data_IF_366112144852
#
_entry.id   IF_366112144852
#
_cell.length_a   1.000
_cell.length_b   1.000
_cell.length_c   1.000
_cell.angle_alpha   90.00
_cell.angle_beta   90.00
_cell.angle_gamma   90.00
#
_symmetry.space_group_name_H-M   'P 1'
#
loop_
_entity.id
_entity.type
_entity.pdbx_description
1 polymer ?
#
# COMPACT_ATOMS: atom_id res chain seq x y z
N UNK A 1 -19.05 -33.41 -5.33
CA UNK A 1 -19.91 -34.02 -6.04
C UNK A 1 -19.91 -35.36 -6.76
N UNK A 2 -20.11 -36.18 -5.69
CA UNK A 2 -19.74 -37.53 -6.04
C UNK A 2 -21.16 -38.17 -7.04
N UNK A 3 -20.85 -38.90 -8.39
CA UNK A 3 -21.39 -39.28 -9.29
C UNK A 3 -21.74 -40.78 -8.94
N UNK A 4 -23.09 -40.66 -8.58
CA UNK A 4 -23.59 -41.57 -8.01
C UNK A 4 -23.83 -43.17 -8.97
N UNK A 5 -25.13 -42.72 -10.00
CA UNK A 5 -25.48 -43.80 -11.18
C UNK A 5 -24.59 -43.02 -12.71
N UNK A 6 -24.43 -43.76 -13.17
CA UNK A 6 -24.62 -43.17 -14.79
C UNK A 6 -25.20 -44.01 -15.70
N UNK A 7 -26.11 -43.38 -16.81
CA UNK A 7 -26.98 -43.82 -17.57
C UNK A 7 -25.64 -44.26 -18.73
N UNK A 8 -25.80 -44.97 -19.25
CA UNK A 8 -25.15 -45.64 -20.63
C UNK A 8 -26.34 -45.51 -21.74
N UNK A 9 -26.67 -44.29 -22.79
CA UNK A 9 -27.16 -45.04 -23.41
C UNK A 9 -26.80 -46.20 -24.94
N UNK A 10 -27.41 -47.21 -24.96
CA UNK A 10 -26.97 -48.41 -25.83
C UNK A 10 -27.34 -47.85 -26.97
N UNK A 11 -26.34 -48.38 -27.80
CA UNK A 11 -25.86 -47.99 -28.96
C UNK A 11 -26.59 -48.69 -30.09
N UNK A 12 -27.21 -48.80 -31.39
CA UNK A 12 -27.62 -49.59 -31.76
C UNK A 12 -27.66 -50.53 -32.55
N UNK A 13 -26.59 -49.62 -33.17
CA UNK A 13 -25.34 -50.47 -34.06
C UNK A 13 -25.32 -51.22 -33.67
N UNK A 14 -24.98 -52.57 -34.51
CA UNK A 14 -23.46 -54.21 -34.03
C UNK A 14 -22.51 -53.78 -34.14
N UNK A 15 -21.71 -53.12 -35.00
CA UNK A 15 -20.25 -52.72 -34.72
C UNK A 15 -20.11 -51.68 -33.58
N UNK A 16 -20.94 -51.51 -32.80
CA UNK A 16 -20.66 -50.25 -31.48
C UNK A 16 -20.97 -50.92 -30.32
N UNK A 17 -21.58 -52.23 -30.10
CA UNK A 17 -22.07 -53.13 -29.06
C UNK A 17 -20.67 -53.62 -28.80
N UNK A 18 -19.76 -53.79 -29.68
CA UNK A 18 -18.58 -54.27 -29.11
C UNK A 18 -17.27 -53.08 -28.32
N UNK A 19 -17.94 -52.03 -28.36
CA UNK A 19 -16.87 -51.04 -27.71
C UNK A 19 -17.88 -50.42 -26.76
N UNK A 20 -18.95 -51.13 -26.08
CA UNK A 20 -19.29 -50.17 -24.82
C UNK A 20 -19.46 -51.07 -23.65
N UNK A 21 -19.14 -52.78 -23.58
CA UNK A 21 -18.86 -53.17 -22.67
C UNK A 21 -17.78 -52.60 -21.52
N UNK A 22 -18.39 -51.26 -21.11
CA UNK A 22 -17.59 -51.09 -19.71
C UNK A 22 -17.48 -52.17 -18.85
N UNK A 23 -16.34 -52.48 -18.36
CA UNK A 23 -16.25 -53.43 -16.86
C UNK A 23 -16.55 -52.43 -16.04
N UNK A 24 -17.80 -53.35 -15.04
CA UNK A 24 -18.40 -52.13 -13.73
C UNK A 24 -17.65 -52.10 -12.69
N UNK A 25 -16.29 -52.74 -12.94
CA UNK A 25 -15.02 -52.82 -11.57
C UNK A 25 -14.27 -51.84 -11.53
N UNK A 26 -13.79 -50.69 -12.88
CA UNK A 26 -13.27 -49.47 -12.81
C UNK A 26 -13.97 -48.09 -12.22
N UNK A 27 -14.98 -48.45 -11.96
CA UNK A 27 -16.01 -46.90 -12.06
C UNK A 27 -16.13 -46.81 -9.87
N UNK A 28 -16.56 -46.03 -9.17
CA UNK A 28 -16.76 -45.72 -8.36
C UNK A 28 -18.70 -45.83 -7.87
N UNK A 29 -19.18 -45.55 -9.12
CA UNK A 29 -20.58 -45.42 -9.51
C UNK A 29 -21.07 -46.39 -9.70
N UNK A 30 -22.72 -46.58 -10.22
CA UNK A 30 -23.40 -47.73 -10.88
C UNK A 30 -23.23 -47.08 -12.39
N UNK A 31 -22.92 -48.19 -13.10
CA UNK A 31 -23.12 -47.99 -14.74
C UNK A 31 -24.66 -48.80 -15.02
N UNK A 32 -25.76 -48.36 -15.82
CA UNK A 32 -26.68 -49.01 -16.06
C UNK A 32 -26.69 -48.43 -17.59
N UNK A 33 -27.16 -49.87 -18.38
CA UNK A 33 -27.37 -49.40 -19.81
C UNK A 33 -28.83 -49.28 -20.06
N UNK A 34 -29.20 -48.01 -20.82
CA UNK A 34 -30.48 -47.85 -20.88
C UNK A 34 -30.89 -47.37 -22.68
N UNK A 35 -31.95 -47.96 -22.95
CA UNK A 35 -32.37 -47.59 -24.45
C UNK A 35 -32.92 -45.78 -24.43
N UNK A 36 -32.93 -45.60 -25.62
CA UNK A 36 -33.23 -44.22 -25.77
C UNK A 36 -35.04 -44.01 -25.01
N UNK A 37 -35.65 -45.00 -25.60
CA UNK A 37 -37.08 -44.86 -25.17
C UNK A 37 -37.31 -45.35 -24.00
N UNK A 38 -36.08 -46.06 -23.16
CA UNK A 38 -36.51 -46.50 -21.45
C UNK A 38 -35.83 -45.06 -20.93
N UNK A 39 -35.41 -44.26 -21.04
CA UNK A 39 -34.85 -43.01 -20.25
C UNK A 39 -35.73 -42.65 -19.46
N UNK A 40 -36.74 -41.86 -20.11
CA UNK A 40 -38.05 -41.04 -19.55
C UNK A 40 -38.65 -42.15 -18.48
N UNK A 41 -38.50 -43.44 -18.55
CA UNK A 41 -38.95 -44.57 -16.93
C UNK A 41 -37.67 -44.32 -15.84
N UNK A 42 -36.84 -43.69 -16.20
CA UNK A 42 -35.37 -43.96 -14.75
C UNK A 42 -35.07 -42.02 -14.73
N UNK A 43 -35.11 -41.26 -15.66
CA UNK A 43 -35.31 -40.50 -15.87
C UNK A 43 -36.36 -38.97 -15.17
N UNK A 44 -36.31 -38.09 -15.20
CA UNK A 44 -37.65 -37.42 -15.08
C UNK A 44 -37.45 -36.04 -16.68
N UNK A 45 -38.66 -36.34 -17.68
CA UNK A 45 -38.28 -35.41 -18.32
C UNK A 45 -37.84 -34.22 -18.40
N UNK A 46 -38.24 -33.68 -17.11
CA UNK A 46 -37.98 -32.30 -17.31
C UNK A 46 -36.37 -32.12 -17.10
N UNK A 47 -35.92 -33.19 -16.75
CA UNK A 47 -34.28 -33.07 -16.66
C UNK A 47 -33.62 -33.41 -17.90
N UNK A 48 -34.50 -33.99 -19.18
CA UNK A 48 -33.77 -34.28 -20.03
C UNK A 48 -33.61 -33.44 -21.25
N UNK A 49 -32.88 -33.30 -22.10
CA UNK A 49 -32.98 -32.11 -23.36
C UNK A 49 -34.18 -32.75 -24.70
N UNK A 50 -34.00 -31.77 -25.39
CA UNK A 50 -35.02 -32.35 -26.81
C UNK A 50 -34.69 -33.61 -27.20
N UNK A 51 -33.34 -33.55 -27.36
CA UNK A 51 -32.92 -34.39 -28.31
C UNK A 51 -33.32 -35.95 -27.65
N UNK A 52 -33.26 -36.10 -26.03
CA UNK A 52 -33.71 -37.16 -25.49
C UNK A 52 -35.37 -37.28 -25.10
N UNK A 53 -36.14 -36.63 -25.38
CA UNK A 53 -37.55 -36.56 -25.80
C UNK A 53 -38.13 -35.38 -23.79
N UNK A 54 -36.89 -34.87 -24.01
CA UNK A 54 -37.25 -34.03 -22.60
C UNK A 54 -37.93 -32.49 -22.64
N UNK A 55 -38.04 -31.69 -21.75
CA UNK A 55 -38.48 -30.58 -21.64
C UNK A 55 -37.17 -29.81 -21.36
N UNK A 56 -35.85 -29.37 -20.75
CA UNK A 56 -35.17 -29.23 -20.14
C UNK A 56 -34.46 -28.21 -21.32
N UNK A 57 -34.50 -27.06 -21.46
CA UNK A 57 -33.89 -26.09 -22.34
C UNK A 57 -32.67 -26.05 -21.81
N UNK A 58 -31.62 -26.22 -22.44
CA UNK A 58 -29.88 -26.60 -21.98
C UNK A 58 -29.32 -26.23 -23.64
N UNK A 59 -28.86 -25.05 -23.51
CA UNK A 59 -27.53 -24.45 -24.72
C UNK A 59 -26.33 -24.78 -23.91
N UNK A 60 -25.53 -26.05 -24.18
CA UNK A 60 -24.34 -26.51 -23.99
C UNK A 60 -23.30 -25.33 -24.95
N UNK A 61 -23.57 -24.96 -25.75
CA UNK A 61 -22.58 -23.78 -26.49
C UNK A 61 -22.53 -22.95 -25.30
N UNK A 62 -23.61 -21.92 -25.16
CA UNK A 62 -24.01 -20.81 -24.26
C UNK A 62 -22.93 -21.68 -23.23
N UNK A 63 -23.38 -22.37 -21.99
CA UNK A 63 -23.14 -23.16 -21.06
C UNK A 63 -21.69 -23.03 -21.20
N UNK A 64 -20.68 -23.84 -21.81
CA UNK A 64 -19.47 -23.77 -21.86
C UNK A 64 -18.26 -22.51 -22.43
N UNK A 65 -19.43 -21.61 -23.03
CA UNK A 65 -18.62 -20.65 -23.20
C UNK A 65 -18.90 -19.33 -22.19
N UNK A 66 -19.60 -18.94 -21.09
CA UNK A 66 -20.07 -18.81 -20.30
C UNK A 66 -18.70 -19.68 -18.74
N UNK A 67 -18.38 -20.40 -19.11
CA UNK A 67 -17.94 -21.56 -18.16
C UNK A 67 -15.85 -21.15 -18.71
N UNK A 68 -15.81 -21.08 -19.12
CA UNK A 68 -14.40 -20.56 -20.33
C UNK A 68 -14.32 -18.99 -19.66
N UNK A 69 -15.63 -18.40 -20.04
CA UNK A 69 -14.68 -16.90 -19.74
C UNK A 69 -15.20 -16.75 -18.20
N UNK A 70 -15.54 -17.80 -17.03
CA UNK A 70 -15.46 -17.61 -15.35
C UNK A 70 -14.23 -18.12 -15.65
N UNK A 71 -13.58 -19.32 -15.77
CA UNK A 71 -12.80 -19.76 -15.44
C UNK A 71 -11.30 -18.79 -15.96
N UNK A 72 -11.23 -18.02 -17.10
CA UNK A 72 -10.54 -17.12 -17.42
C UNK A 72 -10.27 -16.15 -16.61
N UNK A 73 -11.58 -15.53 -15.96
CA UNK A 73 -11.79 -14.34 -15.02
C UNK A 73 -11.14 -14.25 -13.91
N UNK A 74 -11.46 -15.68 -13.44
CA UNK A 74 -11.13 -16.47 -11.97
C UNK A 74 -9.37 -16.15 -11.95
N UNK A 75 -9.21 -17.39 -12.50
CA UNK A 75 -7.45 -17.02 -12.50
C UNK A 75 -7.06 -15.84 -12.97
N UNK A 76 -7.13 -14.94 -13.86
CA UNK A 76 -6.79 -13.68 -13.93
C UNK A 76 -6.53 -12.95 -12.79
N UNK A 77 -8.23 -12.50 -12.34
CA UNK A 77 -8.23 -11.87 -11.14
C UNK A 77 -7.28 -12.57 -9.72
N UNK A 78 -7.57 -13.63 -9.61
CA UNK A 78 -6.64 -14.47 -8.54
C UNK A 78 -4.90 -13.93 -8.86
N UNK A 79 -4.61 -14.24 -9.94
CA UNK A 79 -2.78 -13.94 -10.37
C UNK A 79 -3.06 -12.62 -10.01
N UNK A 80 -3.74 -11.47 -10.61
CA UNK A 80 -3.80 -10.09 -9.69
C UNK A 80 -3.91 -9.84 -8.18
N UNK A 81 -4.89 -10.80 -7.48
CA UNK A 81 -4.83 -10.50 -6.12
C UNK A 81 -3.49 -10.35 -5.74
N UNK A 82 -3.16 -11.94 -5.70
CA UNK A 82 -1.37 -12.44 -5.42
C UNK A 82 -0.37 -11.14 -5.59
N UNK A 83 -0.49 -10.13 -7.12
CA UNK A 83 0.73 -9.11 -7.22
C UNK A 83 0.10 -7.93 -6.49
N UNK A 84 -0.89 -7.52 -6.03
CA UNK A 84 -1.20 -6.83 -5.04
C UNK A 84 -0.70 -7.00 -3.29
N UNK A 85 -1.45 -8.64 -3.01
CA UNK A 85 -0.80 -9.01 -1.89
C UNK A 85 1.00 -8.53 -2.07
N UNK A 86 1.70 -9.24 -2.86
CA UNK A 86 3.53 -8.42 -2.36
C UNK A 86 3.15 -7.17 -2.66
N UNK A 87 2.48 -6.18 -3.68
CA UNK A 87 2.68 -4.64 -3.44
C UNK A 87 2.30 -4.53 -1.78
N UNK A 88 1.51 -4.82 -0.95
CA UNK A 88 1.39 -4.58 0.07
C UNK A 88 2.07 -4.78 1.26
N UNK A 89 2.85 -6.14 1.26
CA UNK A 89 3.95 -6.65 1.83
C UNK A 89 5.40 -5.60 1.76
N UNK A 90 5.36 -5.52 0.49
CA UNK A 90 6.77 -4.15 0.03
C UNK A 90 6.14 -2.96 1.34
N UNK A 91 5.27 -2.37 0.80
CA UNK A 91 4.68 -1.28 1.86
C UNK A 91 4.54 -1.34 3.07
N UNK A 92 4.25 -2.21 3.83
CA UNK A 92 4.02 -2.84 5.47
C UNK A 92 5.77 -2.38 5.87
N UNK A 93 6.17 -2.45 5.36
CA UNK A 93 7.69 -2.44 5.36
C UNK A 93 7.78 -1.18 6.71
N UNK A 94 8.46 -1.18 7.69
CA UNK A 94 8.20 -0.48 9.06
C UNK A 94 9.51 0.46 8.92
N UNK A 95 10.68 -0.17 8.42
CA UNK A 95 11.83 0.70 8.63
C UNK A 95 12.25 2.13 8.09
N UNK A 96 12.25 2.55 8.69
CA UNK A 96 12.77 4.17 8.36
C UNK A 96 14.52 4.85 8.62
N UNK A 97 14.87 5.49 7.19
CA UNK A 97 16.33 6.00 6.95
C UNK A 97 16.87 6.97 7.89
N UNK A 98 17.89 6.20 8.48
CA UNK A 98 18.29 7.11 9.77
C UNK A 98 19.27 8.17 9.26
N UNK A 99 19.31 8.43 8.08
CA UNK A 99 20.06 9.70 7.31
C UNK A 99 19.08 10.36 6.27
N UNK A 100 19.96 11.28 5.51
CA UNK A 100 19.00 12.25 4.56
C UNK A 100 18.65 11.32 3.15
N UNK A 101 20.33 10.59 3.14
CA UNK A 101 20.06 10.34 1.27
C UNK A 101 19.55 8.56 1.51
N UNK A 102 19.19 7.99 2.58
CA UNK A 102 18.11 7.19 2.41
C UNK A 102 17.27 7.47 2.66
N UNK A 103 16.63 8.85 3.25
CA UNK A 103 15.54 9.23 3.07
C UNK A 103 15.08 9.33 1.83
N UNK A 104 15.83 9.75 0.73
CA UNK A 104 15.79 10.42 -0.56
C UNK A 104 15.53 9.33 -0.98
N UNK A 105 16.84 8.02 -1.02
CA UNK A 105 16.41 6.97 -1.89
C UNK A 105 15.34 6.11 -1.42
N UNK A 106 14.61 6.37 -0.23
CA UNK A 106 13.58 5.55 -0.10
C UNK A 106 12.31 6.07 -1.04
N UNK A 107 12.30 7.48 -0.81
CA UNK A 107 11.00 8.20 -1.59
C UNK A 107 11.14 8.31 -3.10
N UNK A 108 12.41 8.25 -3.59
CA UNK A 108 12.09 7.36 -4.61
C UNK A 108 11.70 6.17 -5.26
N UNK A 109 12.20 5.12 -4.17
CA UNK A 109 12.09 4.06 -4.62
C UNK A 109 10.28 3.81 -4.27
N UNK A 110 9.64 4.33 -3.27
CA UNK A 110 8.12 4.89 -3.07
C UNK A 110 7.33 5.32 -4.50
N UNK A 111 8.31 6.28 -5.07
CA UNK A 111 7.75 6.94 -6.01
C UNK A 111 7.71 6.01 -7.72
N UNK A 112 8.66 5.23 -7.43
CA UNK A 112 8.64 4.18 -8.67
C UNK A 112 7.44 3.14 -8.52
N UNK A 113 7.30 2.56 -7.26
CA UNK A 113 6.42 1.94 -6.82
C UNK A 113 5.00 2.36 -7.19
N UNK A 114 4.45 3.10 -7.05
CA UNK A 114 3.38 4.02 -7.40
C UNK A 114 3.28 4.04 -8.94
N UNK A 115 4.47 4.05 -10.06
CA UNK A 115 3.80 3.70 -11.24
C UNK A 115 3.52 2.13 -11.42
N UNK A 116 4.10 1.47 -10.61
CA UNK A 116 3.92 -0.31 -10.79
C UNK A 116 2.70 -0.46 -10.02
N UNK A 117 2.15 0.21 -9.14
CA UNK A 117 0.30 0.04 -8.46
C UNK A 117 -0.62 0.68 -9.99
N UNK A 118 -0.15 2.11 -10.11
CA UNK A 118 -1.36 2.91 -11.36
C UNK A 118 -1.37 1.93 -12.57
N UNK A 119 -0.16 1.24 -12.89
CA UNK A 119 -0.59 0.37 -14.34
C UNK A 119 -1.22 -1.04 -14.38
N UNK A 120 -1.34 -1.51 -13.20
CA UNK A 120 -1.95 -2.62 -12.85
C UNK A 120 -3.73 -2.72 -13.79
N UNK A 121 -3.53 -3.56 -14.60
CA UNK A 121 -4.53 -3.26 -15.54
C UNK A 121 -6.69 -3.98 -14.25
N UNK A 122 -6.44 -3.46 -13.06
CA UNK A 122 -7.51 -3.83 -12.59
C UNK A 122 -8.20 -3.35 -13.22
N UNK A 123 -8.70 -2.20 -13.88
CA UNK A 123 -10.10 -1.65 -14.69
C UNK A 123 -10.33 -2.61 -15.67
N UNK A 124 -9.49 -3.04 -16.41
CA UNK A 124 -9.90 -3.87 -17.57
C UNK A 124 -10.19 -5.32 -17.06
N UNK A 125 -10.03 -6.16 -15.86
CA UNK A 125 -10.75 -7.17 -14.75
C UNK A 125 -11.96 -6.67 -14.05
N UNK A 126 -12.51 -5.38 -13.73
CA UNK A 126 -13.18 -5.02 -13.66
C UNK A 126 -14.56 -4.57 -14.67
N UNK A 127 -14.14 -4.60 -15.67
CA UNK A 127 -15.06 -4.56 -16.80
C UNK A 127 -15.12 -6.20 -17.69
N UNK A 128 -14.18 -6.98 -17.27
CA UNK A 128 -14.77 -8.17 -17.67
C UNK A 128 -15.44 -8.93 -16.75
N UNK A 129 -15.56 -8.87 -15.54
CA UNK A 129 -16.06 -9.26 -14.46
C UNK A 129 -17.14 -8.80 -14.54
N UNK A 130 -17.64 -7.35 -14.55
CA UNK A 130 -19.25 -7.25 -15.33
C UNK A 130 -19.45 -7.83 -16.75
N UNK A 131 -18.94 -7.66 -17.83
CA UNK A 131 -19.26 -8.33 -18.79
C UNK A 131 -19.94 -9.60 -18.46
N UNK A 132 -19.14 -10.51 -17.62
CA UNK A 132 -19.64 -11.74 -17.16
C UNK A 132 -20.82 -11.71 -16.49
N UNK A 133 -20.90 -11.38 -15.66
CA UNK A 133 -21.87 -11.06 -14.65
C UNK A 133 -23.11 -10.56 -15.72
N UNK A 134 -23.55 -9.15 -16.29
CA UNK A 134 -24.23 -9.19 -17.17
C UNK A 134 -24.75 -10.48 -18.32
N UNK A 135 -23.58 -10.99 -18.69
CA UNK A 135 -23.81 -12.86 -19.58
C UNK A 135 -24.64 -13.37 -19.13
N UNK A 136 -24.31 -14.03 -17.91
CA UNK A 136 -24.73 -15.08 -17.20
C UNK A 136 -26.14 -14.45 -16.42
N UNK A 137 -26.39 -13.40 -16.15
CA UNK A 137 -27.84 -13.09 -15.55
C UNK A 137 -28.89 -12.73 -17.18
N UNK A 138 -28.28 -12.75 -18.16
CA UNK A 138 -28.95 -12.27 -19.47
C UNK A 138 -29.56 -13.99 -20.19
N UNK A 139 -28.74 -14.84 -20.10
CA UNK A 139 -28.92 -16.22 -20.20
C UNK A 139 -30.35 -16.69 -20.31
N UNK A 140 -30.76 -17.97 -21.18
CA UNK A 140 -32.17 -17.57 -21.19
C UNK A 140 -32.18 -18.88 -19.77
N UNK A 141 -31.22 -19.57 -19.54
CA UNK A 141 -31.06 -20.73 -18.74
C UNK A 141 -31.26 -20.21 -17.52
N UNK A 142 -31.04 -18.69 -17.55
CA UNK A 142 -31.16 -18.37 -15.74
C UNK A 142 -32.96 -17.87 -15.50
N UNK A 143 -33.43 -18.30 -14.01
CA UNK A 143 -34.61 -18.69 -13.49
C UNK A 143 -35.48 -17.39 -13.36
N UNK A 144 -36.21 -17.04 -14.59
CA UNK A 144 -36.66 -15.77 -14.34
C UNK A 144 -37.98 -15.94 -13.27
N UNK A 145 -38.20 -14.69 -12.62
CA UNK A 145 -38.72 -14.58 -11.22
C UNK A 145 -40.44 -15.83 -11.34
N UNK A 146 -40.61 -16.31 -11.99
CA UNK A 146 -42.11 -17.21 -12.52
C UNK A 146 -41.54 -18.59 -13.13
N UNK A 147 -40.04 -19.13 -13.36
CA UNK A 147 -39.70 -20.33 -13.84
C UNK A 147 -38.75 -20.64 -12.90
N UNK A 148 -39.17 -22.07 -12.14
CA UNK A 148 -38.28 -22.84 -11.38
C UNK A 148 -36.96 -23.46 -11.75
N UNK A 149 -36.94 -23.55 -13.29
CA UNK A 149 -35.85 -24.52 -14.48
C UNK A 149 -34.65 -23.31 -14.50
N UNK A 150 -34.22 -22.91 -12.93
CA UNK A 150 -32.86 -22.17 -13.56
C UNK A 150 -31.51 -22.90 -13.77
N UNK A 151 -30.57 -22.58 -14.52
CA UNK A 151 -29.40 -23.84 -14.32
C UNK A 151 -28.59 -23.56 -12.97
N UNK A 152 -28.82 -24.31 -11.96
CA UNK A 152 -28.18 -23.48 -10.58
C UNK A 152 -26.67 -23.78 -10.84
N UNK A 153 -26.08 -24.15 -11.34
CA UNK A 153 -24.81 -24.05 -12.09
C UNK A 153 -24.24 -22.74 -12.12
N UNK A 154 -24.73 -22.36 -12.94
CA UNK A 154 -24.53 -20.61 -13.43
C UNK A 154 -25.20 -19.46 -12.59
N UNK A 155 -25.98 -19.84 -11.46
CA UNK A 155 -26.64 -18.96 -10.49
C UNK A 155 -25.23 -19.05 -9.57
N UNK A 156 -24.94 -20.31 -9.08
CA UNK A 156 -23.76 -20.52 -8.09
C UNK A 156 -22.47 -19.73 -9.00
N UNK A 157 -22.24 -19.32 -9.73
CA UNK A 157 -21.16 -18.41 -10.45
C UNK A 157 -21.43 -16.68 -9.74
N UNK A 158 -22.40 -16.38 -10.21
CA UNK A 158 -22.74 -14.75 -9.96
C UNK A 158 -22.09 -14.45 -8.45
N UNK A 159 -22.45 -15.22 -6.81
CA UNK A 159 -21.88 -14.60 -5.75
C UNK A 159 -20.15 -15.04 -5.84
N UNK A 160 -19.66 -15.55 -6.81
CA UNK A 160 -18.15 -16.32 -6.65
C UNK A 160 -17.59 -14.61 -7.55
N UNK A 161 -18.25 -14.56 -9.26
CA UNK A 161 -17.84 -13.39 -9.82
C UNK A 161 -17.76 -12.08 -8.92
N UNK A 162 -19.12 -12.03 -8.40
CA UNK A 162 -19.24 -10.46 -7.51
C UNK A 162 -18.56 -10.51 -6.14
N UNK A 163 -18.32 -11.43 -5.65
CA UNK A 163 -17.05 -11.66 -4.51
C UNK A 163 -15.94 -11.70 -4.99
N UNK A 164 -15.64 -11.91 -6.09
CA UNK A 164 -13.96 -11.51 -6.79
C UNK A 164 -14.00 -9.92 -6.83
N UNK A 165 -14.98 -9.46 -7.62
CA UNK A 165 -15.00 -7.84 -7.92
C UNK A 165 -14.81 -7.27 -6.42
N UNK A 166 -15.63 -7.73 -5.39
CA UNK A 166 -15.08 -6.88 -4.21
C UNK A 166 -13.95 -6.90 -3.65
N UNK A 167 -13.40 -8.03 -3.59
CA UNK A 167 -12.01 -8.13 -3.30
C UNK A 167 -10.85 -7.84 -4.16
N UNK A 168 -10.95 -7.92 -5.43
CA UNK A 168 -9.89 -6.76 -6.28
C UNK A 168 -10.07 -5.06 -5.34
N UNK A 169 -11.58 -4.68 -5.65
CA UNK A 169 -11.66 -3.34 -5.36
C UNK A 169 -10.85 -2.97 -3.66
N UNK A 170 -11.85 -3.97 -3.15
CA UNK A 170 -11.40 -3.34 -1.45
C UNK A 170 -9.88 -3.48 -1.56
N UNK A 171 -8.80 -4.36 -2.03
CA UNK A 171 -7.65 -4.76 -2.00
C UNK A 171 -7.35 -3.91 -2.70
N UNK A 172 -7.40 -2.72 -3.80
CA UNK A 172 -6.89 -1.72 -4.73
C UNK A 172 -6.81 -0.45 -4.12
N UNK A 173 -7.77 -0.51 -2.79
CA UNK A 173 -8.54 0.44 -2.19
C UNK A 173 -7.39 0.56 -0.94
N UNK A 174 -7.03 -0.22 -0.13
CA UNK A 174 -6.53 -0.51 1.18
C UNK A 174 -4.72 -0.09 0.45
N UNK A 175 -4.46 -0.86 -0.87
CA UNK A 175 -3.02 -0.65 -1.29
C UNK A 175 -2.96 0.78 -1.39
N UNK A 176 -3.78 1.78 -1.73
CA UNK A 176 -3.93 3.37 -2.11
C UNK A 176 -3.58 3.81 -0.26
N UNK A 177 -4.42 3.21 0.49
CA UNK A 177 -4.28 3.85 1.18
C UNK A 177 -3.64 3.46 2.40
N UNK A 178 -2.38 2.50 1.87
CA UNK A 178 -0.90 1.99 2.65
C UNK A 178 0.03 3.09 1.92
N UNK A 179 -0.46 3.13 0.49
CA UNK A 179 0.51 3.62 -0.58
C UNK A 179 0.74 5.43 0.56
N UNK A 180 -0.74 5.82 0.73
CA UNK A 180 -0.29 7.29 0.88
C UNK A 180 0.10 7.30 2.91
N UNK A 181 -0.30 6.42 3.35
CA UNK A 181 0.21 6.89 4.58
C UNK A 181 1.40 6.44 4.29
N UNK A 182 2.19 5.26 3.67
CA UNK A 182 3.69 5.25 3.67
C UNK A 182 4.60 6.45 3.04
N UNK A 183 3.90 7.26 2.03
CA UNK A 183 4.25 8.47 1.59
C UNK A 183 4.62 9.52 2.67
N UNK A 184 3.48 9.81 4.04
CA UNK A 184 3.20 10.93 4.20
C UNK A 184 4.23 10.38 5.35
N UNK A 185 4.58 9.14 5.91
CA UNK A 185 5.55 8.86 7.06
C UNK A 185 7.39 8.31 6.24
N UNK A 186 7.50 8.91 5.18
CA UNK A 186 8.75 9.09 4.43
C UNK A 186 8.95 10.68 4.35
N UNK A 187 8.11 11.66 3.94
CA UNK A 187 7.88 12.46 3.77
C UNK A 187 8.32 13.18 5.30
N UNK A 188 7.29 12.96 6.26
CA UNK A 188 7.87 13.15 7.44
C UNK A 188 9.52 12.91 7.77
N UNK A 189 9.68 11.59 7.47
CA UNK A 189 11.05 11.45 7.88
C UNK A 189 12.17 11.78 7.56
N UNK A 190 12.03 12.29 6.27
CA UNK A 190 12.84 13.21 5.59
C UNK A 190 12.90 14.91 6.19
N UNK A 191 11.89 15.39 6.64
CA UNK A 191 11.50 16.60 7.29
C UNK A 191 12.31 16.55 8.80
N UNK A 192 12.55 15.28 9.42
CA UNK A 192 12.76 15.24 10.50
C UNK A 192 14.49 15.11 10.30
N UNK A 193 14.96 14.26 9.28
CA UNK A 193 16.60 14.15 8.86
C UNK A 193 17.26 15.59 8.41
N UNK A 194 16.19 16.37 7.46
CA UNK A 194 16.73 17.63 7.49
C UNK A 194 16.90 18.58 8.86
N UNK A 195 15.73 18.69 9.78
CA UNK A 195 15.45 19.59 10.90
C UNK A 195 17.23 18.98 11.73
N UNK A 196 17.17 17.59 11.72
CA UNK A 196 18.28 17.31 12.52
C UNK A 196 19.82 17.41 12.19
N UNK A 197 19.86 17.73 10.95
CA UNK A 197 21.44 18.14 9.89
C UNK A 197 21.29 19.19 10.38
N UNK A 198 20.29 20.46 10.30
CA UNK A 198 20.35 21.91 10.31
C UNK A 198 20.49 22.06 11.73
N UNK A 199 19.82 21.23 13.16
CA UNK A 199 20.59 21.30 14.41
C UNK A 199 21.44 21.09 15.27
N UNK A 200 22.29 19.86 14.36
CA UNK A 200 23.64 19.72 14.36
C UNK A 200 24.45 20.68 13.87
N UNK A 201 24.47 21.45 13.20
CA UNK A 201 25.34 22.39 12.49
C UNK A 201 25.13 23.64 13.31
N UNK A 202 24.14 23.83 13.91
CA UNK A 202 24.05 24.53 15.24
C UNK A 202 24.73 24.41 16.85
N UNK A 203 24.83 22.98 17.13
CA UNK A 203 25.23 22.93 17.91
C UNK A 203 26.93 22.63 17.56
N UNK A 204 27.02 22.04 16.88
CA UNK A 204 28.98 22.27 16.16
C UNK A 204 29.48 23.19 16.42
N UNK A 205 28.93 24.72 15.69
CA UNK A 205 28.93 26.08 15.86
C UNK A 205 28.49 26.51 17.22
N UNK A 206 27.74 26.56 18.10
CA UNK A 206 27.98 26.88 19.58
C UNK A 206 29.04 26.30 19.89
N UNK A 207 29.16 25.22 19.55
CA UNK A 207 30.31 24.32 20.79
C UNK A 207 31.83 24.87 20.10
N UNK A 208 31.82 24.87 18.84
CA UNK A 208 33.20 25.70 18.49
C UNK A 208 33.49 27.22 19.12
N UNK A 209 32.50 27.77 18.73
CA UNK A 209 32.50 29.10 19.64
C UNK A 209 32.63 29.57 20.97
N UNK A 210 31.71 28.74 21.54
CA UNK A 210 32.19 28.67 22.77
C UNK A 210 33.28 28.16 23.64
N UNK A 211 34.29 27.28 22.89
CA UNK A 211 35.44 27.02 23.18
C UNK A 211 36.40 28.14 22.53
N UNK A 212 36.16 28.94 21.67
CA UNK A 212 37.27 30.10 21.43
C UNK A 212 36.98 31.21 22.21
N UNK A 213 35.65 31.75 22.48
CA UNK A 213 35.51 32.62 23.44
C UNK A 213 35.76 32.27 25.18
N UNK A 214 36.07 31.07 25.52
CA UNK A 214 36.55 30.80 26.62
C UNK A 214 37.72 31.32 26.79
N UNK A 215 38.92 31.19 25.70
CA UNK A 215 40.29 31.63 25.68
C UNK A 215 40.05 32.58 26.39
N UNK A 216 39.58 34.18 25.90
CA UNK A 216 39.74 35.47 26.10
C UNK A 216 39.08 36.05 26.96
N UNK A 217 37.77 34.97 28.08
CA UNK A 217 36.82 35.50 28.56
C UNK A 217 36.70 36.15 29.60
N UNK A 218 37.76 35.83 30.02
CA UNK A 218 37.99 36.47 31.25
C UNK A 218 39.16 37.93 31.16
N UNK A 219 39.75 37.74 29.99
CA UNK A 219 40.99 38.76 29.89
C UNK A 219 40.14 40.11 29.93
N UNK A 220 40.44 40.99 30.45
CA UNK A 220 40.07 42.75 30.61
C UNK A 220 41.07 43.80 30.11
N UNK A 221 42.54 43.16 30.03
CA UNK A 221 43.25 44.27 29.88
C UNK A 221 44.20 44.73 30.81
N UNK A 222 45.58 45.07 30.61
CA UNK A 222 45.93 45.97 31.79
C UNK A 222 46.13 47.13 31.82
N UNK A 223 45.90 47.86 30.99
CA UNK A 223 45.51 49.10 30.54
C UNK A 223 44.69 49.72 29.63
N UNK A 224 44.18 50.99 29.66
CA UNK A 224 43.22 50.94 28.84
C UNK A 224 43.19 51.06 27.40
N UNK A 225 44.36 51.31 26.81
CA UNK A 225 44.52 50.67 24.96
C UNK A 225 44.54 49.55 24.98
N UNK A 226 44.73 48.43 25.52
CA UNK A 226 44.58 46.91 25.51
C UNK A 226 43.16 46.73 26.01
N UNK A 227 42.19 47.40 26.74
CA UNK A 227 40.61 47.40 27.00
C UNK A 227 40.01 47.40 25.90
N UNK A 228 40.23 48.84 25.81
CA UNK A 228 39.63 49.30 23.98
C UNK A 228 39.91 48.20 22.82
N UNK A 229 41.07 47.28 22.86
CA UNK A 229 41.47 46.64 22.07
C UNK A 229 40.70 45.35 21.62
N UNK A 230 40.62 44.93 23.35
CA UNK A 230 39.68 43.75 23.49
C UNK A 230 38.15 43.70 23.45
N UNK A 231 37.59 45.26 23.71
CA UNK A 231 36.50 45.66 23.51
C UNK A 231 36.65 45.90 22.09
N UNK A 232 37.07 45.83 20.77
CA UNK A 232 36.95 46.31 19.74
C UNK A 232 36.98 44.40 19.08
N UNK A 233 38.09 43.44 19.20
CA UNK A 233 37.53 42.34 19.15
C UNK A 233 36.55 41.45 19.46
N UNK A 234 36.36 41.84 21.00
CA UNK A 234 34.44 41.15 21.31
C UNK A 234 33.17 41.61 20.32
N UNK A 235 33.22 42.84 19.99
CA UNK A 235 32.28 43.84 18.94
C UNK A 235 32.44 43.10 18.07
N UNK A 236 33.50 42.21 17.44
CA UNK A 236 33.72 41.72 15.74
C UNK A 236 33.01 40.30 16.57
N UNK A 237 33.42 39.50 17.25
CA UNK A 237 33.04 38.49 17.37
C UNK A 237 31.50 38.10 17.75
N UNK A 238 31.02 39.18 18.44
CA UNK A 238 29.86 38.92 19.14
C UNK A 238 28.71 39.75 17.81
N UNK A 239 29.42 40.59 16.91
CA UNK A 239 28.67 40.60 15.39
C UNK A 239 28.71 39.49 14.31
N UNK A 240 29.58 38.58 14.71
CA UNK A 240 29.86 37.60 13.73
C UNK A 240 28.33 36.55 14.19
N UNK A 241 28.15 36.29 15.29
CA UNK A 241 27.32 35.45 16.57
C UNK A 241 25.74 36.01 15.60
N UNK A 242 25.55 36.87 15.44
CA UNK A 242 24.22 37.76 14.85
C UNK A 242 23.73 37.02 13.74
N UNK A 243 24.47 36.43 12.64
CA UNK A 243 24.15 35.78 11.52
C UNK A 243 23.20 34.33 12.28
N UNK A 244 24.15 33.57 13.47
CA UNK A 244 23.93 32.49 14.00
C UNK A 244 22.08 32.57 14.58
N UNK A 245 21.91 33.58 15.22
CA UNK A 245 20.75 34.17 16.16
C UNK A 245 19.45 33.69 15.33
N UNK A 246 19.56 34.68 13.91
CA UNK A 246 18.33 34.25 12.58
C UNK A 246 18.45 32.81 12.31
N UNK A 247 19.38 31.88 12.12
CA UNK A 247 19.46 30.36 11.62
C UNK A 247 18.66 29.71 12.81
N UNK A 248 18.87 30.14 13.78
CA UNK A 248 18.55 29.42 14.94
C UNK A 248 17.17 29.42 15.33
N UNK A 249 16.61 30.68 14.99
CA UNK A 249 15.13 31.18 15.00
C UNK A 249 14.40 30.74 13.81
N UNK A 250 15.11 30.27 12.55
CA UNK A 250 14.29 29.93 11.56
C UNK A 250 14.49 27.91 12.07
N UNK A 251 15.51 27.71 12.47
CA UNK A 251 15.41 26.18 12.78
C UNK A 251 14.10 25.82 13.99
N UNK A 252 13.85 27.05 14.97
CA UNK A 252 12.72 26.70 15.77
C UNK A 252 11.51 26.84 15.39
N UNK A 253 11.10 28.00 13.90
CA UNK A 253 10.01 28.11 13.64
C UNK A 253 10.04 26.97 12.77
N UNK A 254 10.91 26.44 12.13
CA UNK A 254 10.30 25.34 11.69
C UNK A 254 10.14 23.55 12.30
N UNK A 255 10.55 23.72 13.55
CA UNK A 255 10.58 22.75 14.58
C UNK A 255 8.92 22.88 14.98
N UNK A 256 8.51 24.04 15.11
CA UNK A 256 7.35 24.57 15.69
C UNK A 256 6.10 23.92 14.67
N UNK A 257 6.10 24.24 13.17
CA UNK A 257 5.42 24.18 12.11
C UNK A 257 5.37 22.43 12.09
N UNK A 258 6.72 21.72 12.07
CA UNK A 258 6.46 20.23 12.25
C UNK A 258 5.70 19.80 13.24
N UNK A 259 6.04 20.09 14.35
CA UNK A 259 5.02 19.88 15.79
C UNK A 259 3.38 19.85 15.72
N UNK A 260 3.51 21.43 15.11
CA UNK A 260 1.73 21.74 14.95
C UNK A 260 1.31 21.19 13.76
N UNK A 261 1.48 20.42 12.58
CA UNK A 261 1.16 19.57 11.57
C UNK A 261 1.14 17.61 12.20
N UNK A 262 1.32 17.69 13.74
CA UNK A 262 0.90 16.32 14.25
C UNK A 262 2.31 16.07 13.44
N UNK A 263 3.53 15.78 13.50
CA UNK A 263 4.23 15.42 13.00
C UNK A 263 4.98 13.78 14.01
N UNK A 264 5.48 12.79 13.41
CA UNK A 264 5.04 11.41 13.87
C UNK A 264 6.28 11.69 15.13
N UNK A 265 7.07 12.48 14.50
CA UNK A 265 8.60 12.69 16.00
C UNK A 265 8.61 13.91 16.74
N UNK A 266 7.36 14.18 17.07
CA UNK A 266 6.66 15.59 17.35
C UNK A 266 7.75 15.77 19.14
N UNK A 267 7.79 14.68 19.87
CA UNK A 267 8.60 14.47 20.85
C UNK A 267 10.28 15.01 20.98
N UNK A 268 10.06 14.03 19.53
CA UNK A 268 11.93 14.06 19.58
C UNK A 268 12.47 15.70 19.15
N UNK A 269 11.41 16.01 17.80
CA UNK A 269 11.60 17.49 17.33
C UNK A 269 11.49 18.69 18.21
N UNK A 270 10.73 18.47 19.74
CA UNK A 270 10.80 19.86 20.59
C UNK A 270 11.96 19.85 21.27
N UNK A 271 12.44 18.52 22.05
CA UNK A 271 13.13 17.97 22.74
C UNK A 271 14.70 18.65 22.27
N UNK A 272 15.04 18.12 21.01
CA UNK A 272 15.95 19.07 20.15
C UNK A 272 16.00 20.74 19.79
N UNK A 273 15.11 20.71 19.66
CA UNK A 273 14.66 22.44 19.26
C UNK A 273 15.09 23.12 20.87
N UNK A 274 14.59 22.99 22.10
CA UNK A 274 14.63 23.55 23.12
C UNK A 274 16.15 23.27 23.63
N UNK A 275 16.92 22.21 23.05
CA UNK A 275 17.96 22.01 24.19
C UNK A 275 19.07 23.04 22.97
N UNK A 276 18.43 23.20 21.39
CA UNK A 276 19.23 24.13 20.61
C UNK A 276 19.21 25.53 21.46
N UNK A 277 17.93 25.87 21.54
CA UNK A 277 17.62 27.03 21.90
C UNK A 277 18.41 27.25 23.90
N UNK A 278 18.19 26.61 24.40
CA UNK A 278 18.90 26.62 25.74
C UNK A 278 20.43 26.91 25.48
N UNK A 279 20.93 26.21 24.89
CA UNK A 279 22.62 26.06 24.86
C UNK A 279 22.81 27.36 23.57
N UNK A 280 21.69 27.98 23.16
CA UNK A 280 22.01 29.39 22.54
C UNK A 280 22.06 30.34 23.29
N UNK A 281 20.68 30.43 24.42
CA UNK A 281 20.51 31.45 25.26
C UNK A 281 21.51 31.50 25.98
N UNK A 282 22.31 30.24 26.40
CA UNK A 282 23.29 30.56 27.64
C UNK A 282 24.33 30.78 26.93
N UNK A 283 24.89 30.71 26.00
CA UNK A 283 26.20 31.14 25.25
C UNK A 283 25.83 32.57 24.78
N UNK A 284 24.51 33.32 24.11
CA UNK A 284 24.26 34.54 24.20
C UNK A 284 24.43 35.34 25.71
N UNK A 285 24.01 34.89 26.42
CA UNK A 285 23.89 35.66 28.57
C UNK A 285 25.95 35.52 28.39
N UNK A 286 26.20 34.88 28.02
CA UNK A 286 27.90 35.12 28.30
C UNK A 286 28.53 36.28 27.53
N UNK A 287 28.25 36.04 26.15
CA UNK A 287 28.11 37.14 25.18
C UNK A 287 27.80 38.69 25.98
N UNK A 288 27.16 38.77 26.24
CA UNK A 288 26.27 39.68 26.66
C UNK A 288 27.06 40.67 28.32
N UNK A 289 26.81 39.31 29.01
CA UNK A 289 27.88 39.98 29.91
C UNK A 289 29.38 40.14 29.94
N UNK A 290 30.01 39.71 28.73
CA UNK A 290 31.29 39.82 28.75
C UNK A 290 31.45 41.13 28.01
N UNK A 291 30.74 41.58 27.22
CA UNK A 291 30.03 42.92 26.58
C UNK A 291 30.23 44.25 27.97
N UNK A 292 29.21 43.76 28.65
CA UNK A 292 29.43 44.82 30.12
C UNK A 292 30.43 44.80 30.97
N UNK A 293 31.09 44.03 31.18
CA UNK A 293 32.82 43.52 31.32
C UNK A 293 33.68 44.66 30.72
N UNK A 294 33.94 44.52 29.87
CA UNK A 294 34.72 45.10 28.63
C UNK A 294 34.44 46.84 28.66
N UNK A 295 32.94 47.17 28.64
CA UNK A 295 32.01 48.09 28.64
C UNK A 295 32.74 49.39 29.93
N UNK A 296 32.96 48.49 31.33
CA UNK A 296 33.02 49.06 32.51
C UNK A 296 34.53 48.84 32.71
N UNK A 297 35.36 48.43 31.83
CA UNK A 297 36.76 48.13 31.91
C UNK A 297 37.42 49.32 30.71
N UNK A 298 36.85 50.02 30.08
CA UNK A 298 37.21 50.66 28.95
C UNK A 298 36.82 52.07 29.20
N UNK A 299 36.10 52.59 30.24
CA UNK A 299 36.13 53.96 30.88
C UNK A 299 36.92 54.33 31.63
#
# INVERSE_FOLDING_TARGET
CCIHVALIIKPDNFWQKQRTNFGSSKFEFETNMVSLEGLTKVVDPSQLTPEFDGCLEYNHEEWIEIRVAFEDYISNATHMLSRLEELQDILAKKELPQDLEGARNMIEEHSQLKKKVIKAPIEDLDLEGQKLLQRIQSSDSFPKKNSGSGNADLQSLLPKVSAMLDRLHSTRQHLHQMWHVRKLKLDQCFQLRLFEQDAEKMFDWITHNKGLFLNSYNEIGTSHPHAMELQTQHNHFAMNCMNVYVNINRIMSVANRLVESGHYASQQIKQIANQLEQEWKAFAAALDERSTLLDMSSI
#
